data_IF_071007371489
#
_entry.id   IF_071007371489
#
_cell.length_a   1.000
_cell.length_b   1.000
_cell.length_c   1.000
_cell.angle_alpha   90.00
_cell.angle_beta   90.00
_cell.angle_gamma   90.00
#
_symmetry.space_group_name_H-M   'P 1'
#
loop_
_entity.id
_entity.type
_entity.pdbx_description
1 polymer ?
#
# COMPACT_ATOMS: atom_id res chain seq x y z
N UNK A 1 -10.04 33.42 5.53
CA UNK A 1 -9.58 32.19 6.63
C UNK A 1 -10.17 33.48 8.10
N UNK A 2 -11.10 33.43 8.94
CA UNK A 2 -11.32 33.81 10.07
C UNK A 2 -10.30 33.85 10.94
N UNK A 3 -8.69 34.07 11.13
CA UNK A 3 -8.15 34.05 12.14
C UNK A 3 -8.41 35.33 13.59
N UNK A 4 -8.60 35.49 14.87
CA UNK A 4 -8.83 36.67 15.28
C UNK A 4 -7.64 37.12 15.39
N UNK A 5 -7.03 38.26 15.63
CA UNK A 5 -5.97 38.95 15.02
C UNK A 5 -5.20 38.46 16.86
N UNK A 6 -4.36 38.49 16.88
CA UNK A 6 -3.35 37.93 18.43
C UNK A 6 -3.68 36.24 18.60
N UNK A 7 -4.15 34.85 17.38
CA UNK A 7 -3.95 34.08 17.35
C UNK A 7 -2.97 33.28 16.46
N UNK A 8 -2.21 32.68 16.80
CA UNK A 8 -1.28 32.05 15.62
C UNK A 8 -2.34 31.41 14.77
N UNK A 9 -1.87 31.25 13.40
CA UNK A 9 -2.46 30.69 12.51
C UNK A 9 -2.51 29.42 12.79
N UNK A 10 -3.46 28.55 12.83
CA UNK A 10 -4.38 27.58 13.48
C UNK A 10 -4.69 27.07 11.51
N UNK A 11 -3.96 26.60 11.09
CA UNK A 11 -4.09 25.70 9.84
C UNK A 11 -4.83 24.92 10.60
N UNK A 12 -6.36 24.62 10.06
CA UNK A 12 -7.08 23.35 10.27
C UNK A 12 -6.52 22.28 9.70
N UNK A 13 -6.53 21.35 11.09
CA UNK A 13 -5.15 20.07 11.18
C UNK A 13 -5.25 19.24 10.33
N UNK A 14 -6.43 19.44 9.62
CA UNK A 14 -6.47 18.66 8.31
C UNK A 14 -5.68 18.86 6.95
N UNK A 15 -5.63 20.22 6.95
CA UNK A 15 -5.03 20.60 5.18
C UNK A 15 -3.63 21.27 5.96
N UNK A 16 -2.71 21.53 7.18
CA UNK A 16 -1.74 21.51 7.08
C UNK A 16 -0.51 20.61 6.14
N UNK A 17 0.11 21.01 5.62
CA UNK A 17 0.83 20.33 4.78
C UNK A 17 2.81 20.38 5.37
N UNK A 18 3.12 21.42 6.16
CA UNK A 18 4.41 21.71 6.64
C UNK A 18 4.48 21.45 8.19
N UNK A 19 5.57 21.29 8.42
CA UNK A 19 6.16 21.16 9.76
C UNK A 19 5.42 19.52 10.53
N UNK A 20 5.01 19.14 12.01
CA UNK A 20 4.90 18.31 12.36
C UNK A 20 3.74 17.55 12.23
N UNK A 21 2.63 19.08 12.20
CA UNK A 21 0.95 18.27 11.88
C UNK A 21 1.27 18.03 10.10
N UNK A 22 1.72 18.64 9.04
CA UNK A 22 2.28 18.17 7.79
C UNK A 22 2.59 16.64 7.43
N UNK A 23 3.45 16.14 8.09
CA UNK A 23 4.25 14.66 9.06
C UNK A 23 3.04 13.98 9.34
N UNK A 24 1.69 14.33 10.27
CA UNK A 24 1.20 13.52 10.68
C UNK A 24 0.74 13.47 9.45
N UNK A 25 -0.07 14.32 9.27
CA UNK A 25 -1.53 14.38 8.23
C UNK A 25 -0.70 13.49 6.54
N UNK A 26 0.37 13.72 6.62
CA UNK A 26 0.57 12.37 5.43
C UNK A 26 1.18 10.69 6.00
N UNK A 27 1.26 10.48 7.07
CA UNK A 27 1.48 9.43 8.07
C UNK A 27 -0.11 8.65 8.03
N UNK A 28 -1.09 9.47 7.90
CA UNK A 28 -2.36 9.28 7.95
C UNK A 28 -2.84 8.41 6.28
N UNK A 29 -2.48 9.48 5.68
CA UNK A 29 -2.95 9.06 4.41
C UNK A 29 -1.89 8.11 3.81
N UNK A 30 -0.79 7.79 4.65
CA UNK A 30 -0.10 6.10 3.81
C UNK A 30 -0.69 4.92 4.67
N UNK A 31 -1.27 5.71 5.96
CA UNK A 31 -2.21 4.14 6.38
C UNK A 31 -3.27 4.02 5.72
N UNK A 32 -4.20 4.80 5.20
CA UNK A 32 -5.34 4.93 4.47
C UNK A 32 -4.74 4.38 2.89
N UNK A 33 -3.61 4.81 2.27
CA UNK A 33 -3.47 4.20 1.06
C UNK A 33 -2.83 2.60 1.27
N UNK A 34 -2.52 2.15 1.99
CA UNK A 34 -2.57 0.53 2.79
C UNK A 34 -3.50 0.16 2.78
N UNK A 35 -4.62 0.52 3.53
CA UNK A 35 -5.88 -0.02 3.34
C UNK A 35 -6.56 -0.13 2.07
N UNK A 36 -6.43 1.06 1.20
CA UNK A 36 -7.14 0.93 0.11
C UNK A 36 -6.41 -0.49 -0.69
N UNK A 37 -5.06 -0.96 -0.55
CA UNK A 37 -4.88 -1.93 -0.95
C UNK A 37 -4.52 -3.45 -0.88
N UNK A 38 -4.84 -3.32 0.98
CA UNK A 38 -5.02 -4.78 1.97
C UNK A 38 -5.66 -5.39 1.61
N UNK A 39 -7.35 -5.31 1.16
CA UNK A 39 -8.01 -6.29 1.04
C UNK A 39 -7.71 -7.18 -0.50
N UNK A 40 -7.24 -6.28 -1.31
CA UNK A 40 -6.95 -6.64 -2.56
C UNK A 40 -5.72 -8.00 -2.16
N UNK A 41 -4.28 -6.99 -1.63
CA UNK A 41 -3.66 -8.38 -1.20
C UNK A 41 -3.64 -9.76 -0.77
N UNK A 42 -4.71 -9.53 0.68
CA UNK A 42 -4.83 -10.81 1.09
C UNK A 42 -6.08 -11.26 0.32
N UNK A 43 -6.58 -11.13 -0.35
CA UNK A 43 -7.36 -11.81 -1.59
C UNK A 43 -6.41 -12.45 -2.32
N UNK A 44 -5.43 -12.18 -2.66
CA UNK A 44 -4.50 -12.77 -3.64
C UNK A 44 -3.37 -13.76 -3.03
N UNK A 45 -3.36 -13.29 -1.40
CA UNK A 45 -2.59 -13.51 -1.08
C UNK A 45 -3.28 -15.41 -0.26
N UNK A 46 -4.55 -15.66 -0.27
CA UNK A 46 -4.76 -16.72 0.35
C UNK A 46 -5.16 -17.24 -1.32
N UNK A 47 -5.68 -16.97 -2.01
CA UNK A 47 -6.05 -17.48 -2.97
C UNK A 47 -4.68 -17.67 -4.35
N UNK A 48 -3.61 -17.48 -4.18
CA UNK A 48 -2.21 -18.03 -4.65
C UNK A 48 -1.73 -19.02 -3.72
N UNK A 49 -1.81 -18.73 -2.21
CA UNK A 49 -1.51 -19.35 -1.32
C UNK A 49 -1.91 -20.54 -1.00
N UNK A 50 -2.94 -20.58 -1.85
CA UNK A 50 -3.68 -22.28 -1.59
C UNK A 50 -3.19 -23.31 -2.48
N UNK A 51 -2.72 -22.76 -3.40
CA UNK A 51 -1.94 -23.17 -4.89
C UNK A 51 -0.21 -23.45 -4.84
N UNK A 52 0.00 -22.46 -4.28
CA UNK A 52 1.74 -22.06 -4.71
C UNK A 52 2.14 -21.67 -3.17
N UNK A 53 1.90 -22.47 -1.89
CA UNK A 53 2.15 -21.59 -0.64
C UNK A 53 3.51 -21.27 -0.23
N UNK A 54 4.33 -21.86 -0.87
CA UNK A 54 6.01 -21.07 -0.84
C UNK A 54 6.47 -19.83 -1.55
N UNK A 55 5.83 -19.89 -3.19
CA UNK A 55 5.83 -18.63 -3.55
C UNK A 55 5.29 -17.46 -3.26
N UNK A 56 3.84 -17.58 -2.76
CA UNK A 56 3.00 -16.98 -2.07
C UNK A 56 3.68 -16.50 -1.05
N UNK A 57 4.33 -16.97 0.23
CA UNK A 57 4.88 -16.77 1.21
C UNK A 57 5.87 -15.39 0.51
N UNK A 58 6.66 -15.64 0.11
CA UNK A 58 7.96 -14.84 -0.42
C UNK A 58 7.34 -13.60 -0.72
N UNK A 59 6.61 -13.97 -1.89
CA UNK A 59 5.72 -12.76 -2.14
C UNK A 59 5.14 -11.79 -0.98
N UNK A 60 4.53 -12.15 -0.06
CA UNK A 60 3.64 -11.57 1.14
C UNK A 60 4.76 -10.77 1.61
N UNK A 61 6.07 -11.22 2.50
CA UNK A 61 6.68 -10.97 2.67
C UNK A 61 7.91 -9.83 1.93
N UNK A 62 7.64 -9.78 0.89
CA UNK A 62 8.30 -8.98 -0.11
C UNK A 62 7.45 -7.78 -0.04
N UNK A 63 6.30 -7.79 -0.01
CA UNK A 63 4.94 -7.04 -0.63
C UNK A 63 5.41 -6.18 1.08
N UNK A 64 5.09 -6.66 2.06
CA UNK A 64 5.06 -6.53 3.32
C UNK A 64 5.95 -5.31 3.56
N UNK A 65 7.35 -5.45 3.44
CA UNK A 65 8.56 -4.98 3.25
C UNK A 65 8.73 -3.75 2.35
N UNK A 66 7.77 -3.60 1.14
CA UNK A 66 7.66 -2.68 0.44
C UNK A 66 6.29 -1.40 0.73
N UNK A 67 5.57 -2.26 1.39
CA UNK A 67 4.60 -1.31 2.19
C UNK A 67 5.59 -0.41 3.44
N UNK A 68 6.41 -1.09 4.29
CA UNK A 68 6.95 -0.18 5.38
C UNK A 68 8.45 1.03 4.56
N UNK A 69 8.57 0.51 3.53
CA UNK A 69 9.41 1.84 2.54
C UNK A 69 8.09 2.40 1.96
N UNK A 70 7.40 2.14 1.64
CA UNK A 70 6.41 3.14 1.11
C UNK A 70 5.74 4.36 2.01
N UNK A 71 5.39 3.64 3.18
CA UNK A 71 4.84 4.23 4.55
C UNK A 71 5.88 5.31 4.75
N UNK A 72 6.98 4.70 5.39
CA UNK A 72 8.50 5.79 5.45
C UNK A 72 8.75 6.75 4.84
N UNK A 73 8.67 6.62 3.17
CA UNK A 73 8.65 7.55 2.54
C UNK A 73 7.87 8.62 2.62
N UNK A 74 6.52 8.33 2.22
CA UNK A 74 5.55 9.51 2.45
C UNK A 74 5.52 9.88 3.77
N UNK A 75 5.87 9.99 4.98
CA UNK A 75 6.33 11.19 5.98
C UNK A 75 7.02 12.08 5.48
N UNK A 76 8.24 11.33 4.54
CA UNK A 76 9.14 12.60 4.23
C UNK A 76 8.28 13.41 3.30
N UNK A 77 7.92 12.70 2.09
CA UNK A 77 7.32 13.96 0.65
C UNK A 77 6.57 12.71 0.52
N UNK A 78 4.79 13.59 0.12
CA UNK A 78 4.44 12.79 -1.26
C UNK A 78 4.75 11.92 -2.37
N UNK A 79 6.19 12.33 -2.74
CA UNK A 79 6.75 11.46 -3.74
C UNK A 79 7.40 10.10 -3.58
N UNK A 80 8.13 10.26 -2.43
CA UNK A 80 9.28 9.48 -1.98
C UNK A 80 8.71 8.03 -1.40
N UNK A 81 7.16 8.16 -1.64
CA UNK A 81 6.28 6.90 -1.24
C UNK A 81 6.61 5.60 -2.31
N UNK A 82 6.66 6.60 -3.84
CA UNK A 82 6.72 5.76 -5.49
C UNK A 82 7.49 4.42 -5.47
N UNK A 83 8.94 4.54 -4.58
CA UNK A 83 9.82 3.52 -4.57
C UNK A 83 9.18 2.29 -3.93
N UNK A 84 8.51 2.05 -2.34
CA UNK A 84 8.11 1.38 -1.91
C UNK A 84 6.37 1.29 -2.86
N UNK A 85 5.88 1.57 -3.11
CA UNK A 85 4.92 1.74 -3.78
C UNK A 85 4.90 0.44 -4.82
N UNK A 86 5.97 1.01 -6.32
CA UNK A 86 6.03 0.29 -7.19
C UNK A 86 6.96 -1.05 -6.88
N UNK A 87 7.15 -1.50 -6.16
CA UNK A 87 7.95 -2.57 -5.35
C UNK A 87 6.85 -3.28 -4.97
N UNK A 88 5.67 -3.23 -4.28
CA UNK A 88 4.88 -3.82 -3.85
C UNK A 88 3.96 -4.50 -5.08
N UNK A 89 3.42 -3.16 -5.82
CA UNK A 89 3.03 -3.60 -7.19
C UNK A 89 3.32 -4.77 -7.49
N UNK A 90 4.68 -4.74 -8.00
CA UNK A 90 5.40 -5.83 -8.82
C UNK A 90 4.92 -6.84 -8.16
N UNK A 91 5.06 -7.15 -6.32
CA UNK A 91 4.44 -8.52 -5.82
C UNK A 91 3.50 -9.14 -6.01
N UNK A 92 2.48 -7.40 -6.27
CA UNK A 92 0.99 -8.06 -6.17
C UNK A 92 0.49 -8.47 -7.84
N UNK A 93 1.24 -8.11 -8.75
CA UNK A 93 1.41 -8.71 -10.05
C UNK A 93 2.23 -9.56 -10.43
N UNK A 94 2.91 -10.19 -9.35
CA UNK A 94 3.10 -11.55 -9.50
C UNK A 94 2.67 -12.95 -8.98
N UNK A 95 1.48 -12.39 -7.74
CA UNK A 95 0.55 -12.90 -7.05
C UNK A 95 -0.64 -13.27 -7.98
N UNK A 96 -0.58 -12.11 -8.82
CA UNK A 96 -1.85 -12.25 -9.60
C UNK A 96 -1.50 -13.08 -10.58
N UNK A 97 -0.51 -13.35 -11.06
CA UNK A 97 -0.24 -14.39 -12.54
C UNK A 97 0.04 -15.47 -11.90
N UNK A 98 0.30 -15.97 -10.52
CA UNK A 98 0.23 -17.21 -9.87
C UNK A 98 -1.14 -17.62 -10.16
N UNK A 99 -2.43 -16.68 -9.74
CA UNK A 99 -3.47 -16.69 -9.40
C UNK A 99 -4.09 -17.36 -11.02
N UNK A 100 -3.87 -16.47 -12.14
CA UNK A 100 -4.05 -16.66 -13.08
C UNK A 100 -3.85 -17.87 -13.81
N UNK A 101 -2.50 -18.47 -13.64
CA UNK A 101 -1.84 -19.59 -13.95
C UNK A 101 -2.57 -21.05 -13.42
N UNK A 102 -3.18 -20.99 -12.49
CA UNK A 102 -3.77 -21.86 -11.53
C UNK A 102 -5.41 -21.74 -12.10
N UNK A 103 -5.91 -20.50 -12.41
CA UNK A 103 -7.14 -20.77 -13.54
C UNK A 103 -7.18 -21.36 -14.67
N UNK A 104 -6.27 -20.72 -15.32
CA UNK A 104 -5.87 -21.51 -17.03
C UNK A 104 -5.72 -22.71 -16.84
N UNK A 105 -4.63 -23.75 -15.42
CA UNK A 105 -4.46 -25.22 -15.46
C UNK A 105 -5.74 -25.77 -15.47
N UNK A 106 -6.60 -25.07 -14.23
CA UNK A 106 -7.99 -26.13 -13.96
C UNK A 106 -9.14 -25.78 -15.02
N UNK A 107 -9.09 -24.74 -16.28
CA UNK A 107 -9.85 -25.68 -16.93
C UNK A 107 -9.62 -26.11 -17.78
N UNK A 108 -8.19 -26.51 -18.39
CA UNK A 108 -7.43 -27.62 -19.77
C UNK A 108 -7.81 -28.58 -18.77
N UNK A 109 -8.21 -28.58 -17.78
CA UNK A 109 -8.27 -30.11 -17.07
C UNK A 109 -9.70 -30.66 -17.26
N UNK A 110 -10.92 -29.87 -17.00
CA UNK A 110 -12.04 -30.36 -17.82
C UNK A 110 -12.49 -30.05 -19.25
N UNK A 111 -11.45 -29.88 -20.16
CA UNK A 111 -11.96 -29.89 -21.42
C UNK A 111 -11.01 -31.26 -21.64
#
# INVERSE_FOLDING_TARGET
VYTKPGQPKLGYVLMEKEGSLGRFNRAQRALQNYLEAAPFAVALFLLSGFVFPFPTFCLGCFFTASRIVSAIGYTKSPGDRMAGNMLGTLALCAMEALVLIAGVKAIQQEA
#
